data_IF_153200966074
#
_entry.id   IF_153200966074
#
_cell.length_a   1.000
_cell.length_b   1.000
_cell.length_c   1.000
_cell.angle_alpha   90.00
_cell.angle_beta   90.00
_cell.angle_gamma   90.00
#
_symmetry.space_group_name_H-M   'P 1'
#
loop_
_entity.id
_entity.type
_entity.pdbx_description
1 polymer ?
#
# COMPACT_ATOMS: atom_id res chain seq x y z
N UNK A 1 8.86 -1.84 -2.34
CA UNK A 1 9.24 -1.40 -3.56
C UNK A 1 8.65 -0.12 -3.81
N UNK A 2 9.34 0.83 -4.86
CA UNK A 2 8.49 2.49 -5.37
C UNK A 2 8.67 3.05 -3.92
N UNK A 3 9.43 3.38 -3.49
CA UNK A 3 9.73 4.94 -2.36
C UNK A 3 8.79 5.85 -2.89
N UNK A 4 8.38 6.18 -4.24
CA UNK A 4 8.01 7.47 -4.68
C UNK A 4 6.17 7.67 -4.34
N UNK A 5 5.68 6.37 -3.76
CA UNK A 5 4.65 6.26 -3.39
C UNK A 5 4.13 6.11 -1.71
N UNK A 6 5.28 6.74 -1.22
CA UNK A 6 5.06 6.60 0.29
C UNK A 6 4.31 6.42 1.30
N UNK A 7 3.77 7.61 1.21
CA UNK A 7 2.67 8.32 1.56
C UNK A 7 1.48 7.68 1.32
N UNK A 8 1.07 6.98 0.02
CA UNK A 8 0.01 6.42 -0.71
C UNK A 8 -0.10 5.07 -0.28
N UNK A 9 1.26 4.07 -0.33
CA UNK A 9 1.08 2.52 -0.13
C UNK A 9 1.45 2.81 1.49
N UNK A 10 1.23 3.61 2.63
CA UNK A 10 1.44 3.57 4.17
C UNK A 10 2.76 3.27 4.56
N UNK A 11 3.77 3.65 4.04
CA UNK A 11 5.19 3.77 4.11
C UNK A 11 5.35 4.62 5.59
N UNK A 12 6.03 3.61 6.62
CA UNK A 12 6.46 4.65 7.78
C UNK A 12 7.73 5.03 7.58
N UNK A 13 7.52 6.68 8.25
CA UNK A 13 8.32 7.54 8.30
C UNK A 13 9.49 6.64 9.44
N UNK A 14 10.70 7.26 9.37
CA UNK A 14 12.53 6.66 10.43
C UNK A 14 11.55 7.25 11.58
N UNK A 15 10.65 8.24 11.95
CA UNK A 15 10.50 8.09 13.50
C UNK A 15 9.63 7.09 13.58
N UNK A 16 8.93 6.63 12.97
CA UNK A 16 7.64 6.04 13.09
C UNK A 16 8.38 4.30 13.59
N UNK A 17 9.84 4.22 13.19
CA UNK A 17 10.46 2.57 13.20
C UNK A 17 10.89 2.64 14.73
N UNK A 18 10.69 3.42 15.69
CA UNK A 18 10.98 2.97 16.67
C UNK A 18 12.66 2.23 16.98
N UNK A 19 12.60 1.66 17.79
CA UNK A 19 13.80 0.62 17.35
C UNK A 19 13.86 -0.71 16.38
N UNK A 20 13.48 -0.59 15.84
CA UNK A 20 13.30 -1.39 14.17
C UNK A 20 13.89 -0.60 12.97
N UNK A 21 14.29 -1.74 12.49
CA UNK A 21 14.82 -1.46 10.81
C UNK A 21 14.29 -2.01 9.73
N UNK A 22 13.24 -0.96 8.83
CA UNK A 22 12.54 -1.67 8.22
C UNK A 22 13.46 -1.57 6.68
N UNK A 23 13.44 -2.87 6.07
CA UNK A 23 13.56 -3.89 5.19
C UNK A 23 12.61 -3.81 3.94
N UNK A 24 13.36 -2.79 2.82
CA UNK A 24 12.12 -3.14 1.79
C UNK A 24 12.55 -4.40 0.58
N UNK A 25 11.96 -5.24 0.68
CA UNK A 25 12.36 -6.22 -1.18
C UNK A 25 12.83 -5.22 -1.62
N UNK A 26 12.44 -4.30 -2.59
CA UNK A 26 12.84 -3.62 -3.58
C UNK A 26 13.26 -1.82 -3.16
N UNK A 27 13.47 -1.14 -4.48
CA UNK A 27 13.40 -0.05 -3.92
C UNK A 27 13.19 0.49 -5.31
N UNK A 28 12.94 -0.18 -6.98
CA UNK A 28 12.51 0.10 -7.67
C UNK A 28 12.00 1.51 -7.80
N UNK A 29 11.92 2.52 -9.14
CA UNK A 29 10.74 3.30 -9.66
C UNK A 29 9.67 3.03 -9.86
N UNK A 30 8.87 3.39 -9.64
CA UNK A 30 7.07 2.89 -10.22
C UNK A 30 7.00 2.55 -11.95
N UNK A 31 7.97 3.20 -12.58
CA UNK A 31 7.65 3.24 -13.52
C UNK A 31 8.44 2.04 -14.43
N UNK A 32 9.11 1.20 -13.39
CA UNK A 32 9.68 -0.18 -13.55
C UNK A 32 8.78 -1.12 -13.44
N UNK A 33 6.97 -0.90 -13.16
CA UNK A 33 6.20 -1.60 -12.91
C UNK A 33 6.40 -1.94 -11.07
N UNK A 34 5.31 -2.37 -9.99
CA UNK A 34 5.29 -3.46 -9.33
C UNK A 34 5.66 -4.90 -9.06
N UNK A 35 6.73 -4.88 -7.99
CA UNK A 35 7.22 -6.44 -8.17
C UNK A 35 6.35 -7.45 -8.33
N UNK A 36 6.03 -8.46 -8.91
CA UNK A 36 5.51 -9.18 -8.92
C UNK A 36 5.51 -10.33 -7.56
N UNK A 37 4.22 -11.20 -7.88
CA UNK A 37 4.61 -12.34 -6.40
C UNK A 37 5.98 -13.01 -6.27
N UNK A 38 5.68 -13.72 -7.53
CA UNK A 38 6.84 -14.87 -7.86
C UNK A 38 8.03 -13.82 -7.12
N UNK A 39 8.72 -12.71 -7.77
CA UNK A 39 9.86 -12.31 -8.28
C UNK A 39 9.73 -11.66 -6.55
N UNK A 40 8.62 -10.96 -5.55
CA UNK A 40 8.86 -10.89 -4.30
C UNK A 40 8.92 -11.91 -3.27
N UNK A 41 8.19 -13.35 -3.96
CA UNK A 41 8.80 -14.03 -2.82
C UNK A 41 10.58 -15.05 -2.90
N UNK A 42 10.92 -14.82 -4.01
CA UNK A 42 12.26 -14.86 -4.36
C UNK A 42 13.09 -14.19 -3.58
N UNK A 43 12.72 -13.01 -3.22
CA UNK A 43 13.66 -11.57 -3.05
C UNK A 43 13.55 -12.25 -0.81
N UNK A 44 12.24 -12.03 -1.30
CA UNK A 44 11.97 -12.66 0.27
C UNK A 44 12.98 -13.84 0.77
N UNK A 45 12.53 -14.87 0.25
CA UNK A 45 13.88 -16.08 0.18
C UNK A 45 15.45 -15.54 0.77
N UNK A 46 15.60 -14.62 -0.37
CA UNK A 46 17.16 -14.34 -0.09
C UNK A 46 17.37 -13.08 1.54
N UNK A 47 16.29 -12.33 1.72
CA UNK A 47 16.56 -11.68 2.18
C UNK A 47 16.67 -12.35 3.51
N UNK A 48 15.93 -13.70 4.11
CA UNK A 48 15.37 -14.36 4.91
C UNK A 48 16.94 -15.07 4.90
N UNK A 49 17.19 -16.06 4.32
CA UNK A 49 18.19 -16.51 4.33
C UNK A 49 19.82 -15.46 4.87
N UNK A 50 20.13 -14.45 3.89
CA UNK A 50 20.68 -13.47 4.33
C UNK A 50 20.63 -13.41 5.93
N UNK A 51 19.90 -13.19 6.50
CA UNK A 51 19.53 -12.71 7.86
C UNK A 51 19.45 -13.53 8.69
N UNK A 52 19.82 -14.71 8.68
CA UNK A 52 18.80 -16.08 9.50
C UNK A 52 19.99 -16.10 10.88
N UNK A 53 20.83 -14.86 10.80
CA UNK A 53 22.01 -14.70 12.18
C UNK A 53 21.31 -13.59 13.01
N UNK A 54 20.13 -12.59 12.36
CA UNK A 54 19.76 -11.90 13.06
C UNK A 54 18.65 -12.20 14.17
N UNK A 55 18.94 -11.79 15.22
CA UNK A 55 17.79 -11.45 16.19
C UNK A 55 16.45 -11.08 16.16
N UNK A 56 15.90 -12.06 15.40
CA UNK A 56 14.05 -11.55 15.11
C UNK A 56 14.33 -10.54 13.60
N UNK A 57 13.27 -11.53 12.64
CA UNK A 57 12.95 -10.66 11.34
C UNK A 57 11.40 -10.98 11.59
N UNK A 58 10.46 -9.69 11.40
CA UNK A 58 9.64 -9.57 11.25
C UNK A 58 8.90 -9.14 9.79
N UNK A 59 8.04 -9.79 9.45
CA UNK A 59 7.52 -9.84 7.55
C UNK A 59 6.17 -9.29 7.93
N UNK A 60 5.88 -7.71 7.49
CA UNK A 60 4.86 -7.45 8.17
C UNK A 60 4.57 -6.39 6.38
N UNK A 61 3.41 -6.76 5.97
CA UNK A 61 3.01 -6.85 4.49
C UNK A 61 1.28 -7.54 4.78
N UNK A 62 0.55 -7.32 3.29
CA UNK A 62 -0.93 -7.60 3.37
C UNK A 62 -0.96 -8.32 2.09
N UNK A 63 0.30 -8.54 1.36
CA UNK A 63 0.07 -9.22 -0.34
C UNK A 63 -0.74 -10.49 0.29
N UNK A 64 -2.05 -10.69 -0.20
CA UNK A 64 -2.29 -12.10 -0.25
C UNK A 64 -1.83 -12.75 -1.32
N UNK A 65 -1.12 -12.48 -2.55
CA UNK A 65 -0.62 -13.06 -3.28
C UNK A 65 1.20 -13.48 -3.02
N UNK A 66 1.90 -12.73 -2.10
CA UNK A 66 2.84 -13.31 -1.80
C UNK A 66 2.83 -14.48 -0.58
N UNK A 67 1.69 -14.12 -0.12
CA UNK A 67 1.41 -15.17 1.23
C UNK A 67 0.91 -16.40 0.71
N UNK A 68 0.69 -16.99 -0.70
CA UNK A 68 -0.34 -17.63 -1.46
C UNK A 68 1.40 -18.46 -1.79
N UNK A 69 2.05 -17.58 -2.79
CA UNK A 69 3.27 -18.15 -2.87
C UNK A 69 4.35 -18.88 -1.98
N UNK A 70 4.03 -17.95 -0.68
CA UNK A 70 4.88 -18.64 0.50
C UNK A 70 4.09 -20.32 1.28
N UNK A 71 2.96 -19.96 1.18
CA UNK A 71 2.09 -21.40 1.23
C UNK A 71 2.62 -22.81 0.51
N UNK A 72 2.83 -21.97 -0.67
CA UNK A 72 3.01 -23.34 -1.53
C UNK A 72 4.58 -23.55 -2.00
N UNK A 73 5.48 -22.70 -1.66
CA UNK A 73 6.97 -23.24 -1.63
C UNK A 73 7.12 -23.98 -0.67
N UNK A 74 8.53 -25.08 -1.14
CA UNK A 74 8.94 -26.26 -0.18
C UNK A 74 9.70 -25.10 1.16
N UNK A 75 10.35 -24.20 0.25
CA UNK A 75 11.47 -23.03 1.26
C UNK A 75 10.55 -23.16 2.54
N UNK A 76 9.57 -22.60 2.76
CA UNK A 76 8.44 -22.77 3.89
C UNK A 76 8.44 -23.68 4.98
N UNK A 77 8.32 -24.50 4.08
CA UNK A 77 7.46 -25.47 4.79
C UNK A 77 8.72 -26.58 5.15
N UNK A 78 9.98 -26.42 4.82
CA UNK A 78 11.36 -27.13 5.53
C UNK A 78 11.76 -26.47 6.45
N UNK A 79 11.96 -26.32 7.87
CA UNK A 79 12.18 -25.89 8.69
C UNK A 79 11.95 -24.54 9.41
N UNK A 80 10.65 -24.17 8.78
CA UNK A 80 9.98 -23.44 9.76
C UNK A 80 8.80 -24.03 10.45
N UNK A 81 8.47 -23.62 11.62
CA UNK A 81 7.14 -23.87 12.20
C UNK A 81 6.03 -22.38 12.17
N UNK A 82 4.89 -22.87 11.55
CA UNK A 82 3.80 -21.86 11.42
C UNK A 82 3.15 -21.63 12.44
N UNK A 83 2.84 -20.73 12.91
CA UNK A 83 1.89 -20.24 14.47
C UNK A 83 0.51 -18.57 13.30
N UNK A 84 -0.39 -19.51 13.12
CA UNK A 84 -1.60 -18.57 12.30
C UNK A 84 -2.65 -17.71 13.26
N UNK A 85 -2.78 -16.87 13.70
CA UNK A 85 -3.65 -15.76 14.18
C UNK A 85 -4.75 -15.08 13.29
N UNK A 86 -5.35 -15.21 13.15
CA UNK A 86 -6.56 -14.51 11.95
C UNK A 86 -7.01 -13.57 13.00
N UNK A 87 -6.93 -12.47 12.60
CA UNK A 87 -7.71 -11.30 12.75
C UNK A 87 -8.76 -11.14 12.07
N UNK A 88 -10.34 -10.99 12.53
CA UNK A 88 -11.17 -10.96 10.67
C UNK A 88 -11.28 -9.65 11.27
N UNK A 89 -12.08 -8.73 9.84
CA UNK A 89 -12.58 -7.80 9.84
C UNK A 89 -13.90 -7.66 10.28
N UNK A 90 -13.97 -6.50 11.54
CA UNK A 90 -14.84 -6.15 12.18
C UNK A 90 -16.24 -5.68 11.81
N UNK A 91 -16.88 -4.49 12.58
CA UNK A 91 -17.73 -3.94 12.60
C UNK A 91 -16.90 -3.18 11.05
N UNK A 92 -17.86 -2.93 9.54
CA UNK A 92 -17.79 -2.28 8.85
C UNK A 92 -17.76 -0.25 9.18
N UNK A 93 -18.73 -0.63 9.83
CA UNK A 93 -18.54 1.20 10.26
C UNK A 93 -17.65 1.87 10.77
N UNK A 94 -17.16 0.88 11.87
CA UNK A 94 -15.99 1.28 12.45
C UNK A 94 -14.67 1.51 11.29
N UNK A 95 -14.36 0.55 10.68
CA UNK A 95 -13.57 0.26 9.59
C UNK A 95 -13.98 1.14 8.67
N UNK A 96 -14.66 1.81 8.24
CA UNK A 96 -15.06 3.04 7.63
C UNK A 96 -14.50 4.63 8.44
N UNK A 97 -14.97 4.68 9.31
CA UNK A 97 -14.43 5.63 10.16
C UNK A 97 -13.06 6.03 10.13
N UNK A 98 -12.35 4.80 10.42
CA UNK A 98 -10.86 4.67 10.51
C UNK A 98 -10.08 4.64 9.13
N UNK A 99 -10.71 4.57 8.05
CA UNK A 99 -10.38 4.47 6.39
C UNK A 99 -10.43 5.66 6.22
N UNK A 100 -11.40 6.49 6.78
CA UNK A 100 -11.81 8.05 6.14
C UNK A 100 -10.53 8.93 7.03
N UNK A 101 -10.55 8.52 8.57
CA UNK A 101 -9.53 9.32 9.11
C UNK A 101 -8.19 8.82 8.66
N UNK A 102 -7.61 7.77 8.18
CA UNK A 102 -6.49 7.47 7.60
C UNK A 102 -6.51 8.60 6.30
N UNK A 103 -7.14 8.27 5.44
CA UNK A 103 -7.32 8.71 4.12
C UNK A 103 -7.43 10.30 4.59
N UNK A 104 -7.52 10.34 5.03
CA UNK A 104 -7.68 12.53 5.89
C UNK A 104 -5.99 12.78 5.88
N UNK A 105 -5.52 12.13 6.76
CA UNK A 105 -3.80 12.17 6.92
C UNK A 105 -3.35 11.46 5.96
N UNK A 106 -3.51 10.95 4.84
CA UNK A 106 -2.83 10.97 3.94
C UNK A 106 -2.56 12.10 2.89
N UNK A 107 -3.63 12.70 3.11
CA UNK A 107 -4.22 13.93 1.83
C UNK A 107 -3.37 15.78 2.95
N UNK A 108 -3.45 15.04 4.36
CA UNK A 108 -2.60 16.39 5.18
C UNK A 108 -1.03 16.64 4.09
N UNK A 109 -0.65 17.90 3.69
CA UNK A 109 0.80 18.41 3.52
C UNK A 109 1.60 18.59 4.87
N UNK A 110 2.84 17.57 4.41
CA UNK A 110 3.76 17.48 5.78
C UNK A 110 5.09 17.93 5.22
N UNK A 111 6.01 18.63 5.95
CA UNK A 111 7.28 18.92 5.92
C UNK A 111 8.13 17.44 5.49
N UNK A 112 7.75 16.43 5.85
CA UNK A 112 8.62 15.45 5.57
C UNK A 112 8.44 14.31 4.31
N UNK A 113 7.04 14.58 3.50
CA UNK A 113 6.61 13.71 2.61
C UNK A 113 5.38 14.35 2.25
N UNK A 114 5.39 14.17 0.37
CA UNK A 114 4.18 14.54 -0.13
C UNK A 114 3.01 13.80 0.09
N UNK A 115 1.72 14.45 0.37
CA UNK A 115 0.39 13.88 0.41
C UNK A 115 0.31 13.18 -0.48
N UNK A 116 -0.94 11.97 -0.41
CA UNK A 116 -0.91 11.54 -1.63
C UNK A 116 -1.44 11.76 -2.99
N UNK A 117 -2.20 12.73 -2.86
CA UNK A 117 -2.36 13.69 -4.09
C UNK A 117 -1.53 14.56 -4.73
N UNK A 118 -0.60 14.85 -3.98
CA UNK A 118 0.96 15.49 -4.63
C UNK A 118 1.77 14.43 -5.32
N UNK A 119 1.81 13.02 -4.85
CA UNK A 119 2.67 11.85 -5.39
C UNK A 119 1.98 11.68 -6.46
N UNK A 120 0.48 11.86 -6.50
CA UNK A 120 -0.09 11.05 -7.32
C UNK A 120 -0.03 12.47 -9.00
N UNK A 121 -0.10 13.76 -8.54
CA UNK A 121 0.07 14.97 -9.12
C UNK A 121 1.70 14.81 -9.98
N UNK A 122 2.69 14.58 -9.06
CA UNK A 122 4.00 14.42 -9.52
C UNK A 122 4.15 13.21 -10.76
N UNK A 123 3.76 11.84 -9.96
CA UNK A 123 3.80 10.68 -10.96
C UNK A 123 3.23 10.79 -12.43
N UNK A 124 2.18 11.53 -12.24
CA UNK A 124 1.25 11.79 -13.69
C UNK A 124 1.92 12.32 -14.51
N UNK A 125 3.08 13.09 -14.49
CA UNK A 125 4.02 13.30 -15.80
C UNK A 125 4.69 12.24 -16.24
N UNK A 126 4.60 11.53 -15.64
CA UNK A 126 5.25 10.12 -16.56
C UNK A 126 4.35 9.35 -17.04
N UNK A 127 4.46 8.93 -18.34
CA UNK A 127 3.25 7.98 -18.86
C UNK A 127 3.40 6.87 -18.38
N UNK A 128 4.71 6.56 -18.20
CA UNK A 128 4.40 5.19 -18.25
C UNK A 128 3.62 4.23 -16.32
N UNK A 129 3.97 5.57 -15.98
CA UNK A 129 3.43 5.29 -14.63
C UNK A 129 1.97 5.23 -14.42
N UNK A 130 0.91 5.92 -15.07
CA UNK A 130 -0.12 5.97 -15.69
C UNK A 130 -0.89 5.02 -15.20
N UNK A 131 -1.09 3.81 -15.59
CA UNK A 131 -1.44 2.17 -15.91
C UNK A 131 -1.16 1.76 -14.77
N UNK A 132 -0.18 1.80 -13.94
CA UNK A 132 0.62 1.21 -12.82
C UNK A 132 -0.27 2.11 -11.76
N UNK A 133 -0.57 3.56 -11.49
CA UNK A 133 -1.31 4.31 -10.65
C UNK A 133 -2.72 3.61 -10.80
N UNK A 134 -2.97 3.84 -11.52
CA UNK A 134 -4.70 3.28 -12.25
C UNK A 134 -4.85 1.59 -11.28
N UNK A 135 -3.92 1.00 -11.35
CA UNK A 135 -4.39 -0.49 -10.39
C UNK A 135 -3.85 -0.11 -9.14
N UNK A 136 -3.15 0.71 -8.45
CA UNK A 136 -3.66 0.70 -7.04
C UNK A 136 -4.30 1.81 -6.20
N UNK A 137 -5.17 1.16 -5.54
CA UNK A 137 -6.15 1.61 -4.27
C UNK A 137 -6.03 3.12 -4.25
N UNK A 138 -6.75 3.45 -3.85
CA UNK A 138 -6.47 5.48 -3.86
C UNK A 138 -6.09 6.02 -4.75
N UNK A 139 -5.49 5.88 -5.28
CA UNK A 139 -4.86 6.38 -6.81
C UNK A 139 -5.76 6.02 -7.51
N UNK A 140 -6.06 4.90 -8.15
CA UNK A 140 -7.03 4.19 -9.28
C UNK A 140 -8.26 5.05 -8.52
N UNK A 141 -9.32 6.01 -7.67
CA UNK A 141 -10.04 6.27 -6.86
C UNK A 141 -10.17 7.67 -7.43
N UNK A 142 -9.09 8.50 -7.10
CA UNK A 142 -8.51 9.63 -7.18
C UNK A 142 -8.51 10.31 -8.53
N UNK A 143 -7.39 9.44 -9.37
CA UNK A 143 -8.15 9.31 -10.82
C UNK A 143 -9.50 9.10 -11.95
N UNK A 144 -10.32 8.26 -11.20
CA UNK A 144 -11.49 8.29 -11.61
C UNK A 144 -12.05 9.22 -10.88
N UNK A 145 -12.12 9.91 -9.59
CA UNK A 145 -12.90 11.06 -9.19
C UNK A 145 -12.79 12.33 -10.02
N UNK A 146 -11.06 12.97 -10.80
CA UNK A 146 -10.88 13.70 -11.12
C UNK A 146 -11.77 13.89 -12.78
N UNK A 147 -11.79 11.87 -13.06
CA UNK A 147 -12.20 12.29 -14.71
C UNK A 147 -13.97 12.46 -14.43
N UNK A 148 -14.50 12.26 -13.08
CA UNK A 148 -15.42 11.97 -12.89
C UNK A 148 -16.12 14.22 -13.20
N UNK A 149 -15.37 14.73 -12.39
CA UNK A 149 -15.52 15.99 -12.26
C UNK A 149 -14.68 16.97 -12.87
N UNK A 150 -14.22 16.76 -14.20
CA UNK A 150 -13.55 17.18 -15.72
C UNK A 150 -12.12 17.92 -14.98
N UNK A 151 -11.71 17.19 -13.83
CA UNK A 151 -10.34 17.90 -13.68
C UNK A 151 -9.09 17.58 -14.05
N UNK A 152 -7.96 18.15 -14.13
CA UNK A 152 -6.89 17.63 -14.22
C UNK A 152 -6.28 17.14 -13.21
N UNK A 153 -5.46 16.06 -13.13
CA UNK A 153 -4.71 15.26 -12.00
C UNK A 153 -4.03 16.69 -11.38
N UNK A 154 -3.39 17.21 -11.79
CA UNK A 154 -2.89 18.26 -11.13
C UNK A 154 -3.33 19.50 -10.36
N UNK A 155 -4.79 19.45 -10.40
CA UNK A 155 -5.82 20.50 -9.70
C UNK A 155 -5.83 19.42 -8.82
N UNK A 156 -5.93 18.26 -8.24
CA UNK A 156 -6.08 17.36 -7.25
C UNK A 156 -5.68 17.92 -6.17
N UNK A 157 -4.68 18.46 -5.62
CA UNK A 157 -4.19 18.84 -4.22
C UNK A 157 -4.83 20.23 -4.02
N UNK A 158 -5.24 20.95 -4.66
CA UNK A 158 -5.70 22.09 -4.56
C UNK A 158 -7.54 21.93 -5.12
N UNK A 159 -8.17 21.19 -4.60
CA UNK A 159 -9.59 20.77 -4.38
C UNK A 159 -10.30 21.53 -3.14
N UNK A 160 -11.05 22.13 -3.22
CA UNK A 160 -12.41 22.61 -2.49
C UNK A 160 -12.71 21.37 -1.13
N UNK A 161 -13.26 22.16 -0.06
CA UNK A 161 -12.94 21.06 1.01
C UNK A 161 -14.22 20.40 1.11
N UNK A 162 -15.75 20.73 0.17
CA UNK A 162 -16.71 19.11 -0.52
C UNK A 162 -16.19 18.66 -1.24
N UNK A 163 -15.38 18.82 -2.22
CA UNK A 163 -14.81 17.80 -2.85
C UNK A 163 -13.48 17.18 -2.10
N UNK A 164 -12.84 17.58 -1.31
CA UNK A 164 -11.97 16.59 -0.51
C UNK A 164 -12.58 15.84 0.20
N UNK A 165 -13.78 16.26 0.85
CA UNK A 165 -14.79 14.86 1.15
C UNK A 165 -15.16 14.09 0.77
N UNK A 166 -15.49 14.42 -0.39
CA UNK A 166 -16.15 13.40 -1.10
C UNK A 166 -14.88 12.08 -1.45
N UNK A 167 -13.92 12.84 -2.09
CA UNK A 167 -13.02 11.91 -2.49
C UNK A 167 -11.92 11.19 -0.74
N UNK A 168 -12.47 11.74 -0.22
CA UNK A 168 -12.22 10.70 1.55
C UNK A 168 -12.91 9.56 1.17
N UNK A 169 -14.47 9.93 1.13
CA UNK A 169 -15.52 9.19 1.38
C UNK A 169 -15.50 7.69 0.44
N UNK A 170 -14.91 8.66 -1.12
CA UNK A 170 -14.70 7.32 -2.59
C UNK A 170 -13.60 6.37 -1.52
N UNK A 171 -12.43 6.69 -1.55
CA UNK A 171 -11.15 5.75 -0.98
C UNK A 171 -11.55 5.36 0.20
N UNK A 172 -12.18 5.40 1.13
CA UNK A 172 -12.22 4.86 2.11
C UNK A 172 -13.33 3.73 1.71
N UNK A 173 -14.31 3.92 0.79
CA UNK A 173 -15.05 3.15 0.58
C UNK A 173 -14.40 1.72 -0.27
N UNK A 174 -13.49 2.14 -1.01
CA UNK A 174 -12.65 1.21 -1.63
C UNK A 174 -11.92 0.15 -1.29
N UNK A 175 -11.46 0.96 -0.03
CA UNK A 175 -10.19 0.40 1.19
C UNK A 175 -11.49 -1.07 1.97
N UNK A 176 -12.67 -0.76 2.22
CA UNK A 176 -13.48 -2.01 2.56
C UNK A 176 -13.86 -2.61 1.62
N UNK A 177 -14.06 -2.20 0.12
CA UNK A 177 -13.95 -3.32 -0.75
C UNK A 177 -13.05 -4.11 -0.99
N UNK A 178 -11.86 -3.82 -0.99
CA UNK A 178 -10.25 -4.53 -0.87
C UNK A 178 -10.41 -5.52 0.49
N UNK A 179 -10.47 -4.75 1.80
CA UNK A 179 -10.94 -5.47 3.05
C UNK A 179 -11.50 -6.83 2.82
N UNK A 180 -12.66 -6.53 1.90
CA UNK A 180 -13.91 -7.46 2.19
C UNK A 180 -12.99 -8.38 1.42
N UNK A 181 -12.77 -8.23 0.06
CA UNK A 181 -11.92 -9.18 -0.77
C UNK A 181 -10.86 -10.02 -0.25
N UNK A 182 -10.14 -9.23 0.37
CA UNK A 182 -8.51 -9.82 1.48
C UNK A 182 -9.12 -10.49 2.52
N UNK A 183 -10.85 -10.51 3.24
CA UNK A 183 -10.96 -11.46 3.64
C UNK A 183 -11.49 -12.96 3.58
N UNK A 184 -12.35 -12.46 2.47
CA UNK A 184 -12.39 -13.59 1.29
C UNK A 184 -11.83 -14.51 1.01
N UNK A 185 -10.59 -14.09 0.38
CA UNK A 185 -9.18 -14.56 -0.56
C UNK A 185 -8.28 -14.98 0.84
N UNK A 186 -8.35 -14.46 2.03
CA UNK A 186 -7.00 -15.32 2.87
C UNK A 186 -7.02 -16.61 3.21
N UNK A 187 -5.24 -16.99 2.78
CA UNK A 187 -5.82 -18.82 2.66
C UNK A 187 -5.39 -18.90 3.89
#
# INVERSE_FOLDING_TARGET
CCPQIATGSGRPLESELQSTRRIYLDSRPLTEGILDAESAHRRLIFEVDWRKSEEGLILEGGSISLLNCMAKSPFWRSGFQWHVKRLRLGDSDAFLTRAKQRVAEMFAIREDRPSLLEELAELWNYPAARPILEDIDGYRCAIRFARKHDLAISQLPNIDAGRHVELIEAIANEYLEHALSQERDFP
#
